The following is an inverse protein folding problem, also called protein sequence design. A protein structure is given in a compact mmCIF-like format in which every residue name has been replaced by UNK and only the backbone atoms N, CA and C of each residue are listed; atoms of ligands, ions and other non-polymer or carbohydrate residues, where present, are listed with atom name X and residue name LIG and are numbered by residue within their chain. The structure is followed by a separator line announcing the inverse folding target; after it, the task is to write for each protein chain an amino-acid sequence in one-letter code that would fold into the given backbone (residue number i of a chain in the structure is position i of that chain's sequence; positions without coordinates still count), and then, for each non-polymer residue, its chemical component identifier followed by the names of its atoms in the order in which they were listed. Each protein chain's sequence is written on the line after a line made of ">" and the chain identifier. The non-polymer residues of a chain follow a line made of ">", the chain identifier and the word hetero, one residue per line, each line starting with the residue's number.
data_IF_338848452120
#
_entry.id   IF_338848452120
#
_cell.length_a   1.000
_cell.length_b   1.000
_cell.length_c   1.000
_cell.angle_alpha   90.00
_cell.angle_beta   90.00
_cell.angle_gamma   90.00
#
_symmetry.space_group_name_H-M   'P 1'
#
loop_
_entity.id
_entity.type
_entity.pdbx_description
1 polymer ?
#
# COMPACT_ATOMS: atom_id res chain seq x y z
N UNK A 1 -3.12 32.07 15.98
CA UNK A 1 -2.98 32.22 14.61
C UNK A 1 -2.88 30.45 14.05
N UNK A 2 -4.24 29.55 14.14
CA UNK A 2 -4.07 28.20 14.15
C UNK A 2 -4.55 27.81 12.50
N UNK A 3 -3.69 28.15 11.48
CA UNK A 3 -3.33 27.63 10.30
C UNK A 3 -2.74 26.35 10.04
N UNK A 4 -3.44 25.23 10.89
CA UNK A 4 -3.24 23.83 10.43
C UNK A 4 -4.68 23.23 10.74
N UNK A 5 -5.52 23.72 9.95
CA UNK A 5 -6.45 23.24 9.60
C UNK A 5 -6.42 22.19 8.59
N UNK A 6 -5.63 21.57 8.56
CA UNK A 6 -5.47 20.51 7.56
C UNK A 6 -6.97 19.73 7.33
N UNK A 7 -7.62 19.74 6.00
CA UNK A 7 -8.32 19.33 5.30
C UNK A 7 -7.97 18.03 4.60
N UNK A 8 -8.06 17.20 4.91
CA UNK A 8 -7.86 15.62 3.87
C UNK A 8 -8.60 15.58 2.76
N UNK A 9 -7.96 15.34 1.96
CA UNK A 9 -8.43 15.32 0.60
C UNK A 9 -8.89 13.84 0.64
N UNK A 10 -10.37 13.72 -0.14
CA UNK A 10 -10.86 11.90 -0.27
C UNK A 10 -9.72 11.26 -1.12
N UNK A 11 -8.49 11.76 -1.44
CA UNK A 11 -7.23 11.10 -2.13
C UNK A 11 -6.21 10.71 -1.34
N UNK A 12 -6.18 11.45 -0.08
CA UNK A 12 -5.38 11.42 1.66
C UNK A 12 -6.22 10.02 2.12
N UNK A 13 -6.86 9.96 2.33
CA UNK A 13 -7.93 9.46 2.80
C UNK A 13 -7.65 7.70 2.40
N UNK A 14 -7.95 7.82 0.82
CA UNK A 14 -7.44 6.46 -0.13
C UNK A 14 -6.71 6.09 0.37
N UNK A 15 -5.35 6.83 0.26
CA UNK A 15 -4.14 6.46 -0.02
C UNK A 15 -3.45 5.65 1.26
N UNK A 16 -4.21 6.36 2.65
CA UNK A 16 -4.04 6.04 3.74
C UNK A 16 -4.43 4.50 4.05
N UNK A 17 -6.00 4.31 3.91
CA UNK A 17 -6.88 2.66 3.79
C UNK A 17 -5.74 1.80 2.48
N UNK A 18 -5.20 2.05 1.76
CA UNK A 18 -4.55 1.26 0.88
C UNK A 18 -3.33 0.63 1.40
N UNK A 19 -2.73 1.59 1.73
CA UNK A 19 -1.23 1.29 2.47
C UNK A 19 -1.97 0.61 3.84
N UNK A 20 -2.52 0.76 4.77
CA UNK A 20 -3.12 -0.21 5.92
C UNK A 20 -3.58 -1.82 5.11
N UNK A 21 -4.37 -1.86 4.36
CA UNK A 21 -4.48 -2.76 3.46
C UNK A 21 -3.26 -3.99 3.00
N UNK A 22 -2.46 -3.01 2.47
CA UNK A 22 -1.06 -4.01 1.90
C UNK A 22 -0.56 -4.10 3.27
N UNK A 23 0.16 -3.42 4.03
CA UNK A 23 0.45 -3.75 5.36
C UNK A 23 -0.39 -4.89 5.96
N UNK A 24 -1.91 -5.14 5.76
CA UNK A 24 -2.30 -5.63 6.56
C UNK A 24 -1.96 -7.56 5.83
N UNK A 25 -2.31 -7.38 4.24
CA UNK A 25 -1.65 -8.49 3.94
C UNK A 25 -0.29 -8.73 3.48
N UNK A 26 0.52 -7.72 3.79
CA UNK A 26 1.65 -8.55 3.72
C UNK A 26 1.95 -9.33 4.86
N UNK A 27 1.78 -8.45 6.35
CA UNK A 27 2.34 -9.23 7.65
C UNK A 27 0.93 -10.84 7.45
N UNK A 28 0.33 -11.00 6.65
CA UNK A 28 -0.71 -12.10 6.98
C UNK A 28 -0.03 -13.20 6.05
N UNK A 29 1.01 -12.80 4.94
CA UNK A 29 1.35 -13.67 3.95
C UNK A 29 2.58 -13.96 4.15
N UNK A 30 3.21 -13.16 5.02
CA UNK A 30 4.58 -13.04 5.66
C UNK A 30 4.74 -14.58 6.16
N UNK A 31 3.65 -14.97 7.29
CA UNK A 31 3.75 -16.24 7.96
C UNK A 31 3.65 -17.54 6.71
N UNK A 32 2.90 -17.19 5.56
CA UNK A 32 2.32 -18.37 4.86
C UNK A 32 4.20 -18.38 4.22
N UNK A 33 4.80 -17.45 3.70
CA UNK A 33 6.31 -17.66 2.81
C UNK A 33 7.02 -18.58 3.95
N UNK A 34 7.21 -17.87 5.15
CA UNK A 34 7.99 -18.27 6.28
C UNK A 34 7.74 -20.02 6.34
N UNK A 35 6.65 -20.58 6.34
CA UNK A 35 5.86 -21.87 6.36
C UNK A 35 6.51 -22.40 5.59
N UNK A 36 6.23 -21.88 4.42
CA UNK A 36 6.42 -22.78 2.86
C UNK A 36 8.39 -22.38 2.56
N UNK A 37 8.90 -22.14 3.44
CA UNK A 37 10.57 -21.94 3.35
C UNK A 37 10.85 -20.76 1.94
N UNK A 38 9.66 -20.09 1.59
CA UNK A 38 9.94 -19.07 0.80
C UNK A 38 10.94 -17.56 0.90
N UNK A 39 11.90 -17.73 0.23
CA UNK A 39 12.69 -16.11 0.07
C UNK A 39 11.97 -14.68 0.79
N UNK A 40 12.26 -14.24 1.86
CA UNK A 40 12.02 -12.99 2.03
C UNK A 40 12.10 -11.82 1.23
N UNK A 41 12.76 -11.75 -0.09
CA UNK A 41 13.33 -11.43 -0.76
C UNK A 41 11.96 -11.05 -1.74
N UNK A 42 11.54 -12.72 -1.99
CA UNK A 42 10.42 -12.64 -3.00
C UNK A 42 9.17 -11.52 -2.00
N UNK A 43 8.88 -11.59 -0.95
CA UNK A 43 7.59 -11.23 -0.39
C UNK A 43 8.07 -9.50 -0.35
N UNK A 44 8.94 -9.28 -0.16
CA UNK A 44 9.47 -7.97 -0.68
C UNK A 44 9.46 -7.41 -2.05
N UNK A 45 9.33 -7.90 -3.01
CA UNK A 45 9.36 -8.35 -4.39
C UNK A 45 7.53 -7.56 -4.52
N UNK A 46 7.21 -8.85 -4.11
CA UNK A 46 5.28 -8.67 -3.82
C UNK A 46 4.99 -7.48 -3.37
N UNK A 47 5.51 -6.47 -2.01
CA UNK A 47 5.16 -5.41 -1.71
C UNK A 47 5.28 -4.19 -2.92
N UNK A 48 6.49 -4.49 -3.67
CA UNK A 48 7.05 -3.88 -4.21
C UNK A 48 5.78 -3.29 -5.45
N UNK A 49 5.53 -4.24 -6.30
CA UNK A 49 4.46 -4.65 -6.80
C UNK A 49 3.42 -4.22 -6.82
N UNK A 50 2.74 -4.72 -5.87
CA UNK A 50 1.59 -4.25 -5.17
C UNK A 50 1.13 -3.02 -4.72
N UNK A 51 1.98 -2.09 -4.32
CA UNK A 51 2.26 -0.83 -4.08
C UNK A 51 2.51 -0.04 -5.88
N UNK A 52 3.08 -0.47 -6.35
CA UNK A 52 3.22 0.37 -8.01
C UNK A 52 2.13 0.21 -8.35
N UNK A 53 1.55 -1.15 -8.56
CA UNK A 53 -0.16 -1.20 -9.31
C UNK A 53 -1.30 -0.46 -8.83
N UNK A 54 -0.90 -0.24 -7.45
CA UNK A 54 -1.95 0.91 -6.98
C UNK A 54 -1.12 2.23 -7.68
N UNK A 55 0.31 3.12 -7.38
CA UNK A 55 0.53 4.02 -7.82
C UNK A 55 0.13 4.60 -9.08
N UNK A 56 0.25 3.42 -10.11
CA UNK A 56 -0.56 2.76 -11.47
C UNK A 56 -1.87 3.29 -11.34
N UNK A 57 -3.14 2.66 -10.62
CA UNK A 57 -4.05 2.60 -10.70
C UNK A 57 -5.25 4.64 -10.20
N UNK A 58 -4.03 4.98 -9.30
CA UNK A 58 -4.50 6.47 -8.71
C UNK A 58 -3.90 7.17 -9.73
N UNK A 59 -2.94 7.10 -10.68
CA UNK A 59 -2.10 8.20 -11.36
C UNK A 59 -3.43 7.89 -13.05
N UNK A 60 -3.66 6.65 -13.29
CA UNK A 60 -4.54 6.47 -14.38
C UNK A 60 -5.72 7.19 -13.93
N UNK A 61 -6.41 6.96 -12.54
CA UNK A 61 -7.80 7.54 -12.43
C UNK A 61 -7.92 9.46 -11.98
N UNK A 62 -6.28 10.25 -11.75
CA UNK A 62 -6.34 11.35 -12.21
C UNK A 62 -6.35 11.69 -13.51
N UNK A 63 -6.01 11.38 -14.19
CA UNK A 63 -5.15 11.70 -15.79
C UNK A 63 -6.06 11.39 -16.80
N UNK A 64 -7.48 9.87 -16.71
CA UNK A 64 -7.77 9.52 -17.39
C UNK A 64 -9.89 9.74 -16.75
#
# INVERSE_FOLDING_TARGET
>A
MDLFNFNPTISDVKADIYKGVISDVINQVKEAFLDENVDIDVLHQLKKVSASALFLSFYYSLYY
#
